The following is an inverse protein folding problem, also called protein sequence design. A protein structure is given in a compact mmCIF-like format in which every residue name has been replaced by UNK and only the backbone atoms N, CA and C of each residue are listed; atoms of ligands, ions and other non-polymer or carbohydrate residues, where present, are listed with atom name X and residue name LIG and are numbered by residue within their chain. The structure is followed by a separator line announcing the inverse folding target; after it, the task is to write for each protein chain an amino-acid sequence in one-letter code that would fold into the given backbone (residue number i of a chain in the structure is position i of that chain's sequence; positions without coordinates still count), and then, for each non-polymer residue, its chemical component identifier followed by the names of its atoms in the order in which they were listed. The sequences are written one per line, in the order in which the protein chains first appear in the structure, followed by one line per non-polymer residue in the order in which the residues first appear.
data_IF_694197190300
#
_entry.id   IF_694197190300
#
_cell.length_a   1.000
_cell.length_b   1.000
_cell.length_c   1.000
_cell.angle_alpha   90.00
_cell.angle_beta   90.00
_cell.angle_gamma   90.00
#
_symmetry.space_group_name_H-M   'P 1'
#
loop_
_entity.id
_entity.type
_entity.pdbx_description
1 polymer ?
#
# COMPACT_ATOMS: atom_id res chain seq x y z
N UNK A 1 15.92 -16.20 15.24
CA UNK A 1 15.26 -17.44 14.90
C UNK A 1 16.00 -18.48 14.06
N UNK A 2 17.37 -18.29 13.43
CA UNK A 2 17.93 -19.33 12.84
C UNK A 2 17.28 -19.43 11.74
N UNK A 3 16.04 -18.97 11.16
CA UNK A 3 15.36 -19.20 10.06
C UNK A 3 15.79 -18.54 8.82
N UNK A 4 15.29 -18.83 7.62
CA UNK A 4 16.41 -17.97 6.33
C UNK A 4 14.87 -17.60 5.63
N UNK A 5 14.10 -18.12 5.06
CA UNK A 5 12.45 -17.97 4.30
C UNK A 5 12.10 -16.87 4.85
N UNK A 6 11.12 -15.98 4.09
CA UNK A 6 10.49 -14.94 4.09
C UNK A 6 9.70 -15.28 3.24
N UNK A 7 8.27 -14.97 3.99
CA UNK A 7 6.83 -15.05 3.05
C UNK A 7 6.82 -13.42 2.84
N UNK A 8 6.35 -13.44 1.17
CA UNK A 8 5.64 -11.93 0.96
C UNK A 8 4.39 -12.31 0.26
N UNK A 9 3.86 -11.55 -0.34
CA UNK A 9 2.49 -11.37 -0.93
C UNK A 9 2.53 -11.07 -2.50
N UNK A 10 1.64 -12.56 -3.39
CA UNK A 10 1.32 -11.17 -4.82
C UNK A 10 1.14 -9.61 -4.41
N UNK A 11 1.47 -9.23 -5.65
CA UNK A 11 1.24 -7.92 -6.00
C UNK A 11 1.47 -7.12 -4.82
N UNK A 12 2.25 -7.59 -3.45
CA UNK A 12 2.90 -6.57 -2.67
C UNK A 12 4.95 -5.27 -3.74
N UNK A 13 4.58 -4.38 -3.05
CA UNK A 13 6.12 -3.88 -3.01
C UNK A 13 6.78 -3.25 -1.88
N UNK A 14 8.44 -3.43 -1.76
CA UNK A 14 9.08 -3.34 -0.58
C UNK A 14 10.27 -3.03 -0.94
N UNK A 15 10.52 -1.90 -2.21
CA UNK A 15 11.37 -1.43 -2.31
C UNK A 15 12.34 -1.74 -3.34
N UNK A 16 13.42 -1.61 -4.12
CA UNK A 16 14.32 -1.08 -4.83
C UNK A 16 15.47 -1.76 -4.97
N UNK A 17 16.04 -2.71 -3.47
CA UNK A 17 17.15 -3.40 -3.53
C UNK A 17 17.07 -4.67 -4.35
N UNK A 18 17.71 -5.75 -4.02
CA UNK A 18 17.52 -7.31 -5.10
C UNK A 18 17.21 -7.80 -3.69
N UNK A 19 17.17 -7.44 -2.35
CA UNK A 19 16.23 -8.59 -1.21
C UNK A 19 15.08 -7.80 -1.19
N UNK A 20 14.83 -6.77 -1.57
CA UNK A 20 13.89 -5.73 -1.44
C UNK A 20 12.60 -6.32 -3.07
N UNK A 21 13.21 -6.28 -3.91
CA UNK A 21 12.52 -6.77 -4.83
C UNK A 21 12.24 -8.21 -5.25
N UNK A 22 12.82 -8.73 -4.76
CA UNK A 22 12.76 -10.39 -4.16
C UNK A 22 11.73 -10.59 -3.54
N UNK A 23 11.32 -9.91 -2.53
CA UNK A 23 10.50 -9.62 -1.78
C UNK A 23 9.18 -9.02 -2.55
N UNK A 24 9.03 -8.16 -3.61
CA UNK A 24 8.36 -7.73 -4.15
C UNK A 24 7.39 -8.64 -4.77
N UNK A 25 5.97 -8.67 -5.13
CA UNK A 25 5.13 -9.27 -5.29
C UNK A 25 4.48 -8.82 -6.73
N UNK A 26 5.08 -8.18 -7.64
CA UNK A 26 4.56 -7.20 -8.81
C UNK A 26 6.11 -7.30 -10.17
N UNK A 27 5.16 -6.70 -11.22
CA UNK A 27 6.11 -6.84 -12.65
C UNK A 27 7.44 -6.24 -11.98
N UNK A 28 7.81 -5.02 -11.14
CA UNK A 28 8.99 -4.47 -11.43
C UNK A 28 10.09 -5.74 -10.82
N UNK A 29 9.16 -7.27 -9.83
CA UNK A 29 10.75 -8.04 -10.01
C UNK A 29 11.19 -8.62 -11.13
N UNK A 30 10.27 -9.04 -12.11
CA UNK A 30 10.83 -9.51 -13.52
C UNK A 30 11.97 -9.41 -13.88
N UNK A 31 12.53 -8.12 -13.85
CA UNK A 31 13.25 -7.21 -14.39
C UNK A 31 14.75 -7.39 -13.64
N UNK A 32 14.53 -8.39 -12.68
CA UNK A 32 15.56 -8.41 -11.38
C UNK A 32 15.96 -9.56 -11.42
N UNK A 33 15.02 -10.93 -11.85
CA UNK A 33 15.39 -12.30 -11.71
C UNK A 33 16.33 -12.68 -12.35
N UNK A 34 17.19 -13.95 -11.96
CA UNK A 34 16.73 -14.35 -10.57
C UNK A 34 17.03 -13.91 -9.57
N UNK A 35 16.11 -13.99 -8.06
CA UNK A 35 16.22 -13.39 -6.72
C UNK A 35 17.21 -14.08 -6.20
N UNK A 36 17.03 -13.53 -4.52
CA UNK A 36 17.57 -14.27 -3.38
C UNK A 36 16.55 -15.35 -3.06
N UNK A 37 17.53 -16.18 -2.48
CA UNK A 37 16.68 -18.17 -2.23
C UNK A 37 15.82 -17.93 -1.20
N UNK A 38 15.32 -18.39 -0.80
CA UNK A 38 14.39 -18.58 0.27
C UNK A 38 12.94 -17.31 0.34
N UNK A 39 12.75 -16.89 -0.37
CA UNK A 39 11.99 -15.96 -0.42
C UNK A 39 10.26 -17.08 -1.04
N UNK A 40 9.47 -16.87 -0.92
CA UNK A 40 8.32 -17.47 -1.49
C UNK A 40 6.84 -17.07 -1.53
N UNK A 41 5.78 -17.15 -1.77
CA UNK A 41 4.39 -16.20 -2.05
C UNK A 41 3.70 -17.00 -1.08
N UNK A 42 2.78 -16.31 -1.06
CA UNK A 42 1.66 -16.67 0.29
C UNK A 42 0.51 -15.75 -1.17
N UNK A 43 -1.03 -16.49 -0.70
CA UNK A 43 -2.05 -15.22 -1.45
C UNK A 43 -2.00 -14.17 -1.07
N UNK A 44 -2.50 -13.32 -2.18
CA UNK A 44 -3.24 -12.01 -2.18
C UNK A 44 -4.70 -12.31 -1.53
N UNK A 45 -5.36 -11.39 -0.62
CA UNK A 45 -6.93 -11.10 -0.30
C UNK A 45 -7.50 -10.26 -1.18
N UNK A 46 -6.90 -9.80 -2.62
CA UNK A 46 -7.83 -8.60 -3.67
C UNK A 46 -7.47 -9.72 -5.04
N UNK A 47 -8.26 -9.80 -5.56
CA UNK A 47 -8.18 -10.17 -7.05
C UNK A 47 -8.03 -8.97 -8.26
N UNK A 48 -7.55 -9.06 -9.07
CA UNK A 48 -7.47 -7.74 -10.12
C UNK A 48 -8.95 -7.47 -10.58
N UNK A 49 -9.25 -6.06 -10.48
CA UNK A 49 -10.54 -6.02 -10.91
C UNK A 49 -11.46 -6.34 -10.11
N UNK A 50 -11.16 -6.92 -8.91
CA UNK A 50 -12.78 -7.39 -8.16
C UNK A 50 -12.92 -5.91 -7.22
N UNK A 51 -14.31 -6.07 -6.84
CA UNK A 51 -14.82 -5.34 -6.10
C UNK A 51 -14.36 -5.23 -4.83
N UNK A 52 -14.30 -6.10 -3.97
CA UNK A 52 -14.20 -6.57 -2.73
C UNK A 52 -13.02 -7.53 -2.69
N UNK A 53 -12.27 -7.27 -1.25
CA UNK A 53 -11.41 -8.63 -0.90
C UNK A 53 -12.03 -9.89 -0.47
N UNK A 54 -11.21 -10.99 -0.99
CA UNK A 54 -11.65 -12.43 -0.39
C UNK A 54 -11.96 -12.55 1.08
N UNK A 55 -12.77 -13.51 1.81
CA UNK A 55 -12.68 -13.60 3.35
C UNK A 55 -12.01 -13.63 3.18
N UNK A 56 -11.41 -13.21 4.73
CA UNK A 56 -10.08 -13.17 4.99
C UNK A 56 -9.92 -14.57 6.21
N UNK A 57 -11.13 -15.70 6.69
CA UNK A 57 -10.60 -17.15 6.73
C UNK A 57 -10.16 -17.76 5.78
N UNK A 58 -10.34 -17.32 4.55
CA UNK A 58 -10.32 -18.59 3.45
C UNK A 58 -8.48 -18.21 3.40
N UNK A 59 -8.27 -16.84 2.87
CA UNK A 59 -7.20 -16.16 2.67
C UNK A 59 -5.81 -17.25 3.62
N UNK A 60 -6.24 -16.65 4.75
CA UNK A 60 -5.61 -17.20 6.13
C UNK A 60 -5.50 -18.84 5.83
N UNK A 61 -6.72 -19.55 5.88
CA UNK A 61 -6.35 -21.23 5.46
C UNK A 61 -5.17 -21.36 4.38
N UNK A 62 -5.50 -20.58 3.24
CA UNK A 62 -4.43 -20.80 2.09
C UNK A 62 -3.19 -20.77 2.51
N UNK A 63 -2.53 -19.61 3.28
CA UNK A 63 -1.58 -19.22 3.73
C UNK A 63 -0.97 -20.43 4.73
N UNK A 64 -2.08 -20.89 5.52
CA UNK A 64 -0.88 -21.96 6.63
C UNK A 64 -0.90 -23.09 5.36
N UNK A 65 -1.73 -23.43 4.50
CA UNK A 65 -1.21 -24.85 3.61
C UNK A 65 -0.27 -24.46 3.16
N UNK A 66 0.64 -23.22 2.82
CA UNK A 66 1.33 -22.92 2.11
C UNK A 66 2.66 -22.95 2.90
N UNK A 67 2.57 -22.56 4.58
CA UNK A 67 3.15 -22.62 5.18
C UNK A 67 3.92 -24.18 5.55
N UNK A 68 3.09 -24.69 6.00
CA UNK A 68 2.84 -26.41 5.78
C UNK A 68 3.53 -27.15 4.76
N UNK A 69 3.84 -26.61 3.35
CA UNK A 69 4.49 -26.55 2.63
C UNK A 69 5.97 -25.94 2.65
N UNK A 70 6.19 -25.64 3.12
CA UNK A 70 7.43 -24.76 3.14
C UNK A 70 8.10 -25.16 4.43
N UNK A 71 7.56 -25.82 5.18
CA UNK A 71 8.34 -26.06 6.49
C UNK A 71 8.20 -25.37 7.57
N UNK A 72 7.35 -24.66 8.02
CA UNK A 72 7.05 -23.62 9.30
C UNK A 72 8.51 -23.66 10.05
N UNK A 73 9.33 -24.18 10.68
CA UNK A 73 10.17 -24.45 11.26
C UNK A 73 11.14 -23.98 10.40
N UNK A 74 11.29 -23.52 8.90
CA UNK A 74 12.21 -23.01 8.48
C UNK A 74 12.02 -21.52 8.04
N UNK A 75 10.57 -20.89 8.19
CA UNK A 75 10.13 -19.15 7.70
C UNK A 75 10.43 -18.11 8.88
N UNK A 76 11.46 -17.64 8.93
CA UNK A 76 11.73 -16.45 9.60
C UNK A 76 10.71 -15.38 9.86
N UNK A 77 10.50 -14.80 8.55
CA UNK A 77 9.47 -13.96 8.97
C UNK A 77 7.95 -14.07 7.80
N UNK A 78 7.23 -12.99 8.11
CA UNK A 78 6.18 -12.45 7.06
C UNK A 78 6.31 -11.07 6.76
N UNK A 79 6.50 -10.48 5.70
CA UNK A 79 6.50 -9.19 5.18
C UNK A 79 5.05 -8.82 4.71
N UNK A 80 4.62 -8.06 4.91
CA UNK A 80 3.11 -7.59 4.55
C UNK A 80 3.32 -6.27 4.37
N UNK A 81 2.72 -5.08 3.33
CA UNK A 81 1.81 -3.95 3.24
C UNK A 81 0.87 -4.24 4.49
N UNK A 82 0.42 -3.33 5.15
CA UNK A 82 -1.12 -3.48 6.08
C UNK A 82 -1.74 -3.10 4.68
N UNK A 83 -1.93 -1.93 4.14
CA UNK A 83 -2.52 -1.18 3.11
C UNK A 83 -1.57 -1.49 2.03
N UNK A 84 -1.57 -2.34 0.76
CA UNK A 84 -0.56 -2.60 -0.33
C UNK A 84 -1.13 -1.13 -1.07
N UNK A 85 0.24 -0.62 -1.04
CA UNK A 85 -0.21 1.17 -2.31
C UNK A 85 -0.34 0.68 -3.25
N UNK A 86 0.68 0.64 -4.08
CA UNK A 86 1.17 1.00 -5.79
C UNK A 86 0.31 -0.14 -5.99
N UNK A 87 -0.10 -1.37 -5.86
CA UNK A 87 -0.76 -2.41 -6.61
C UNK A 87 -1.77 -2.33 -6.43
N UNK A 88 -2.68 -1.37 -5.63
CA UNK A 88 -3.97 -0.76 -6.25
C UNK A 88 -4.87 -0.30 -4.45
N UNK A 89 -4.31 -0.04 -3.47
CA UNK A 89 -4.75 0.32 -2.59
C UNK A 89 -6.03 -0.81 -2.11
N UNK A 90 -5.13 -1.81 -1.89
CA UNK A 90 -5.62 -3.36 -1.06
C UNK A 90 -5.77 -3.28 0.36
N UNK A 91 -7.05 -2.87 0.99
CA UNK A 91 -7.39 -2.74 2.18
C UNK A 91 -7.51 -3.90 2.50
N UNK A 92 -7.02 -4.61 3.53
CA UNK A 92 -7.43 -6.10 3.88
C UNK A 92 -8.84 -6.22 4.79
N UNK A 93 -9.72 -7.36 4.59
CA UNK A 93 -10.78 -7.97 5.02
C UNK A 93 -10.17 -7.76 6.35
N UNK A 94 -11.73 -7.70 7.27
CA UNK A 94 -12.03 -7.70 8.65
C UNK A 94 -11.09 -9.00 9.36
N UNK A 95 -10.15 -9.16 10.09
CA UNK A 95 -9.62 -10.24 10.84
C UNK A 95 -8.33 -10.86 10.20
N UNK A 96 -7.75 -10.17 8.70
CA UNK A 96 -6.97 -11.01 8.23
C UNK A 96 -5.65 -10.83 9.22
N UNK A 97 -5.62 -9.47 9.28
CA UNK A 97 -4.52 -8.92 10.41
C UNK A 97 -3.87 -9.75 11.21
N UNK A 98 -5.64 -9.62 12.00
CA UNK A 98 -5.11 -10.25 13.40
C UNK A 98 -4.91 -12.40 12.63
N UNK A 99 -5.39 -12.09 12.13
CA UNK A 99 -5.10 -14.17 11.92
C UNK A 99 -3.52 -14.05 11.33
N UNK A 100 -3.11 -13.42 10.40
CA UNK A 100 -1.45 -13.19 10.49
C UNK A 100 -0.89 -13.28 11.35
N UNK A 101 -1.29 -12.30 12.47
CA UNK A 101 -0.37 -12.16 13.72
C UNK A 101 -0.36 -13.61 14.58
N UNK A 102 -1.67 -13.88 14.44
CA UNK A 102 -2.09 -15.57 14.95
C UNK A 102 -0.98 -16.28 14.49
N UNK A 103 -1.25 -16.69 12.99
CA UNK A 103 -0.02 -17.57 12.53
C UNK A 103 0.85 -17.37 12.85
N UNK A 104 1.93 -15.90 12.96
CA UNK A 104 3.28 -15.52 13.30
C UNK A 104 3.02 -16.56 14.76
N UNK A 105 2.46 -16.20 15.67
CA UNK A 105 2.59 -16.14 16.91
C UNK A 105 2.85 -17.90 17.37
N UNK A 106 1.94 -18.63 15.96
CA UNK A 106 1.72 -20.02 16.40
C UNK A 106 3.05 -21.03 16.00
N UNK A 107 3.67 -20.42 15.10
CA UNK A 107 4.88 -20.95 14.42
C UNK A 107 5.94 -20.35 14.95
N UNK A 108 6.22 -19.35 15.70
CA UNK A 108 7.14 -18.29 15.71
C UNK A 108 7.76 -17.77 15.06
N UNK A 109 7.46 -17.49 13.66
CA UNK A 109 7.37 -16.39 12.47
C UNK A 109 7.48 -15.12 13.31
N UNK A 110 8.63 -14.30 12.53
CA UNK A 110 8.26 -12.89 12.84
C UNK A 110 6.92 -12.18 11.71
N UNK A 111 6.23 -11.35 12.93
CA UNK A 111 5.85 -10.48 11.81
C UNK A 111 5.84 -9.43 11.39
N UNK A 112 6.82 -8.33 10.21
CA UNK A 112 6.85 -7.12 9.65
C UNK A 112 5.69 -6.65 8.80
N UNK A 113 5.40 -5.77 9.48
CA UNK A 113 4.54 -4.81 8.60
C UNK A 113 5.19 -3.09 7.80
N UNK A 114 4.62 -3.74 6.62
CA UNK A 114 5.59 -2.50 5.61
C UNK A 114 4.60 -1.48 5.95
N UNK A 115 5.16 -0.44 6.57
CA UNK A 115 4.12 1.00 6.70
C UNK A 115 4.63 2.11 6.45
N UNK A 116 5.47 1.76 4.55
CA UNK A 116 6.77 3.11 4.07
C UNK A 116 5.19 3.67 3.34
N UNK A 117 4.22 2.78 3.32
CA UNK A 117 3.17 4.07 2.09
C UNK A 117 1.99 4.29 3.08
N UNK A 118 1.23 3.33 3.81
CA UNK A 118 0.55 3.22 4.79
C UNK A 118 0.58 4.44 5.89
N UNK A 119 2.03 4.11 7.04
CA UNK A 119 2.33 4.94 7.95
C UNK A 119 1.88 6.73 7.89
N UNK A 120 2.24 7.56 9.01
CA UNK A 120 2.21 8.77 9.10
C UNK A 120 0.88 9.19 8.38
N UNK A 121 -0.36 8.74 9.24
CA UNK A 121 -1.46 9.37 8.97
C UNK A 121 -2.10 9.10 7.70
N UNK A 122 -1.43 8.26 6.96
CA UNK A 122 -1.64 8.39 5.36
C UNK A 122 -3.15 7.60 5.23
N UNK A 123 -3.68 6.53 6.53
CA UNK A 123 -4.78 6.23 6.15
C UNK A 123 -5.57 6.42 7.20
N UNK A 124 -5.58 7.88 7.72
CA UNK A 124 -6.04 8.78 9.36
C UNK A 124 -5.64 7.51 10.69
N UNK A 125 -5.18 7.21 10.46
CA UNK A 125 -4.26 6.58 11.86
C UNK A 125 -2.51 6.67 11.12
N UNK A 126 -1.67 6.63 12.83
CA UNK A 126 -0.19 6.92 12.83
C UNK A 126 0.00 5.64 12.04
N UNK A 127 -0.08 4.37 11.96
CA UNK A 127 0.39 3.59 11.30
C UNK A 127 -0.94 2.85 10.32
N UNK A 128 -0.93 2.49 9.51
CA UNK A 128 -2.04 1.20 8.82
C UNK A 128 -2.77 0.14 9.92
N UNK A 129 -1.52 -0.42 10.08
CA UNK A 129 -1.94 -1.54 11.21
C UNK A 129 -2.44 -1.49 12.63
N UNK A 130 -2.64 0.22 12.92
CA UNK A 130 -3.38 0.45 13.77
C UNK A 130 -4.69 0.17 13.50
N UNK A 131 -5.44 0.70 12.59
CA UNK A 131 -6.59 0.31 12.41
C UNK A 131 -7.31 -1.64 12.80
N UNK A 132 -6.38 -2.35 13.18
CA UNK A 132 -6.71 -3.44 13.21
C UNK A 132 -6.05 -4.03 14.84
N UNK A 133 -5.63 -2.90 15.71
CA UNK A 133 -5.25 -3.23 16.55
C UNK A 133 -4.18 -4.51 16.68
N UNK A 134 -3.32 -4.31 15.70
CA UNK A 134 -1.96 -5.57 15.83
C UNK A 134 -0.91 -4.89 16.08
N UNK A 135 -0.13 -5.45 16.77
CA UNK A 135 1.41 -5.21 17.18
C UNK A 135 2.01 -6.00 16.52
N UNK A 136 2.92 -5.65 15.45
CA UNK A 136 3.88 -6.26 14.64
C UNK A 136 5.29 -6.24 15.66
N UNK A 137 6.03 -7.26 14.78
CA UNK A 137 7.24 -7.63 15.66
C UNK A 137 8.54 -6.39 14.99
N UNK A 138 8.30 -6.65 14.08
CA UNK A 138 8.91 -5.15 12.64
C UNK A 138 7.74 -4.72 12.39
N UNK A 139 8.52 -3.00 12.19
CA UNK A 139 7.53 -1.94 11.19
C UNK A 139 8.47 -0.93 10.17
N UNK A 140 8.48 -1.12 9.28
CA UNK A 140 9.21 -0.08 7.86
C UNK A 140 8.90 0.73 7.88
N UNK A 141 9.23 1.70 8.14
CA UNK A 141 9.05 3.33 7.79
C UNK A 141 9.78 4.07 7.07
N UNK A 142 9.32 5.32 6.02
CA UNK A 142 9.93 5.97 5.31
C UNK A 142 8.60 7.27 4.94
N UNK A 143 9.03 7.82 3.65
CA UNK A 143 7.97 8.66 3.00
C UNK A 143 7.72 9.61 3.93
N UNK A 144 6.33 9.47 4.20
CA UNK A 144 6.31 10.30 5.40
C UNK A 144 6.44 10.63 6.36
N UNK A 145 7.32 9.86 7.39
CA UNK A 145 8.64 9.51 8.10
C UNK A 145 8.97 10.47 7.69
N UNK A 146 9.30 11.81 7.15
CA UNK A 146 9.98 13.16 6.86
C UNK A 146 9.35 14.00 5.66
N UNK A 147 7.98 13.45 5.56
CA UNK A 147 7.42 14.16 4.37
C UNK A 147 7.95 14.62 3.08
N UNK A 148 9.06 13.75 2.78
CA UNK A 148 10.17 13.17 1.89
C UNK A 148 10.98 14.88 1.64
N UNK A 149 11.19 15.39 2.67
CA UNK A 149 11.87 16.46 2.73
C UNK A 149 13.45 16.15 2.40
N UNK A 150 13.74 15.34 3.67
CA UNK A 150 14.62 14.13 3.62
C UNK A 150 14.49 13.01 3.24
N UNK A 151 15.99 12.46 2.71
CA UNK A 151 15.63 11.06 2.83
C UNK A 151 16.23 10.42 4.12
N UNK A 152 15.14 8.92 4.53
CA UNK A 152 15.10 8.31 5.82
C UNK A 152 14.65 7.14 5.87
N UNK A 153 14.89 6.34 6.43
CA UNK A 153 14.18 5.16 6.20
C UNK A 153 14.74 4.37 7.79
N UNK A 154 12.91 3.87 8.46
CA UNK A 154 13.82 3.51 9.20
C UNK A 154 12.95 2.15 9.83
N UNK A 155 13.54 1.36 10.78
CA UNK A 155 13.10 -0.29 10.91
C UNK A 155 12.95 -0.42 12.54
N UNK A 156 11.50 -0.14 12.82
CA UNK A 156 11.31 -0.13 14.03
C UNK A 156 11.10 -1.50 14.58
N UNK A 157 11.23 -2.39 16.03
CA UNK A 157 11.66 -3.58 16.09
C UNK A 157 11.57 -3.64 17.94
N UNK A 158 10.64 -5.23 17.82
CA UNK A 158 10.16 -5.01 18.90
C UNK A 158 11.96 -5.33 20.26
N UNK A 159 11.65 -5.09 21.70
CA UNK A 159 12.68 -4.81 22.26
C UNK A 159 13.48 -5.99 22.32
N UNK A 160 12.99 -7.36 22.34
CA UNK A 160 13.99 -8.36 22.64
C UNK A 160 14.65 -9.00 21.27
N UNK A 161 14.00 -8.14 19.89
CA UNK A 161 15.29 -8.30 18.58
C UNK A 161 15.95 -7.24 18.56
N UNK A 162 16.10 -6.54 19.16
CA UNK A 162 17.30 -5.29 19.44
C UNK A 162 18.23 -5.76 20.33
N UNK A 163 17.53 -6.55 21.75
CA UNK A 163 18.78 -6.73 22.32
C UNK A 163 19.31 -7.82 22.20
N UNK A 164 18.93 -8.72 21.68
CA UNK A 164 19.74 -9.96 20.88
C UNK A 164 20.95 -9.30 20.12
N UNK A 165 20.56 -8.04 19.51
CA UNK A 165 21.91 -7.84 18.83
C UNK A 165 22.75 -6.94 20.11
N UNK A 166 22.90 -6.46 21.45
CA UNK A 166 23.30 -6.51 22.68
C UNK A 166 24.64 -7.87 22.27
N UNK A 167 24.66 -8.64 22.45
CA UNK A 167 25.57 -10.02 22.61
C UNK A 167 26.14 -10.25 21.34
N UNK A 168 25.32 -10.25 20.10
CA UNK A 168 25.55 -10.19 18.71
C UNK A 168 26.04 -9.72 18.16
N UNK A 169 27.31 -9.63 16.99
CA UNK A 169 27.22 -8.77 16.07
C UNK A 169 26.49 -8.63 14.73
N UNK A 170 25.63 -7.19 14.81
CA UNK A 170 24.97 -6.93 13.22
C UNK A 170 26.08 -6.85 12.37
N UNK A 171 26.07 -7.58 11.48
CA UNK A 171 26.93 -7.14 10.05
C UNK A 171 26.59 -6.48 9.04
N UNK A 172 26.26 -5.60 9.41
CA UNK A 172 25.44 -4.49 8.59
C UNK A 172 25.22 -3.28 8.73
N UNK A 173 25.52 -2.41 8.26
CA UNK A 173 25.33 -0.95 8.18
C UNK A 173 25.59 0.39 7.03
N UNK A 174 24.88 1.29 6.95
CA UNK A 174 25.16 2.35 6.02
C UNK A 174 25.79 3.83 6.71
N UNK A 175 26.47 4.36 5.95
CA UNK A 175 27.12 5.14 6.48
C UNK A 175 26.54 6.41 6.53
N UNK A 176 25.20 6.84 6.20
CA UNK A 176 24.51 7.84 6.49
C UNK A 176 23.13 7.02 7.64
N UNK A 177 23.32 5.99 8.21
CA UNK A 177 22.60 5.33 9.21
C UNK A 177 22.21 6.55 10.37
N UNK A 178 21.52 6.97 10.66
CA UNK A 178 21.05 7.80 11.75
C UNK A 178 21.91 9.16 11.61
N UNK A 179 20.98 9.48 10.17
CA UNK A 179 22.04 10.71 9.75
C UNK A 179 21.14 12.16 10.58
N UNK A 180 22.06 13.00 11.10
CA UNK A 180 21.13 13.59 12.39
C UNK A 180 20.29 14.89 11.45
N UNK A 181 20.40 15.57 10.54
CA UNK A 181 19.76 16.23 9.62
C UNK A 181 18.62 15.53 9.33
N UNK A 182 18.55 14.31 8.87
CA UNK A 182 17.38 13.11 8.76
C UNK A 182 16.15 12.89 9.71
N UNK A 183 17.07 12.98 10.94
CA UNK A 183 16.10 12.55 12.24
C UNK A 183 15.58 13.87 12.86
N UNK A 184 16.59 14.99 12.27
CA UNK A 184 15.82 16.17 12.76
C UNK A 184 14.71 17.03 11.99
N UNK A 185 15.02 16.33 10.95
CA UNK A 185 13.66 16.75 10.00
C UNK A 185 12.73 15.41 10.11
N UNK A 186 12.56 14.49 10.55
CA UNK A 186 11.71 13.45 11.05
C UNK A 186 10.78 13.66 12.35
N UNK A 187 11.74 14.61 13.30
CA UNK A 187 11.39 14.88 14.77
C UNK A 187 10.35 16.36 13.78
N UNK A 188 10.52 17.28 13.18
CA UNK A 188 9.93 18.56 12.92
C UNK A 188 8.63 17.68 12.14
N UNK A 189 8.56 17.28 11.61
CA UNK A 189 7.57 16.22 10.71
C UNK A 189 6.41 16.25 11.72
N UNK A 190 7.01 14.85 12.49
CA UNK A 190 6.13 14.17 13.39
C UNK A 190 5.22 15.65 14.44
N UNK A 191 6.49 16.65 14.51
CA UNK A 191 5.81 17.55 15.78
C UNK A 191 4.61 18.47 14.71
N UNK A 192 4.75 18.31 12.74
CA UNK A 192 3.72 19.30 12.58
C UNK A 192 2.43 18.28 12.62
N UNK A 193 2.72 16.74 12.20
CA UNK A 193 1.49 16.17 12.51
C UNK A 193 1.00 16.27 13.69
N UNK A 194 1.81 16.33 14.49
CA UNK A 194 1.01 16.02 16.52
C UNK A 194 0.16 17.76 16.03
N UNK A 195 0.74 18.90 15.87
CA UNK A 195 0.58 20.49 16.36
C UNK A 195 -0.64 21.06 15.59
N UNK A 196 -0.72 20.37 14.22
CA UNK A 196 -1.67 20.79 12.72
C UNK A 196 -2.97 19.51 13.05
N UNK A 197 -2.86 18.73 13.73
CA UNK A 197 -4.43 17.31 13.66
C UNK A 197 -4.14 16.93 12.88
N UNK A 198 -2.65 16.56 11.97
CA UNK A 198 -2.90 15.66 10.53
C UNK A 198 -3.36 14.91 10.12
N UNK A 199 -3.56 13.83 10.87
CA UNK A 199 -3.86 12.38 11.25
C UNK A 199 -5.46 12.65 11.01
N UNK A 200 -6.21 13.14 12.41
CA UNK A 200 -7.62 13.45 12.47
C UNK A 200 -8.05 14.08 11.25
N UNK A 201 -7.11 15.11 10.59
CA UNK A 201 -7.89 15.61 9.30
C UNK A 201 -7.79 14.59 8.33
N UNK A 202 -6.48 13.94 8.48
CA UNK A 202 -6.77 12.50 6.91
C UNK A 202 -7.62 11.64 7.19
N UNK A 203 -8.13 11.38 8.48
CA UNK A 203 -9.07 10.42 8.81
C UNK A 203 -10.94 11.29 8.28
N UNK A 204 -11.01 12.57 8.51
CA UNK A 204 -12.17 13.15 8.34
C UNK A 204 -12.18 13.66 6.75
N UNK A 205 -11.24 14.03 6.19
CA UNK A 205 -11.07 14.53 4.68
C UNK A 205 -10.79 13.31 3.96
N UNK A 206 -10.68 11.89 4.65
CA UNK A 206 -11.04 10.48 3.75
C UNK A 206 -12.18 10.26 3.46
N UNK A 207 -13.10 10.93 4.57
CA UNK A 207 -14.67 11.18 4.05
C UNK A 207 -15.11 11.55 2.92
N UNK A 208 -14.59 12.78 2.64
CA UNK A 208 -14.97 13.34 1.84
C UNK A 208 -14.76 13.13 -0.07
N UNK A 209 -13.25 12.78 0.37
CA UNK A 209 -12.98 11.57 -0.94
C UNK A 209 -13.68 10.39 -1.15
N UNK A 210 -13.80 9.76 0.34
CA UNK A 210 -15.06 8.65 -0.15
C UNK A 210 -16.49 9.41 -1.24
N UNK A 211 -16.53 10.35 -0.64
CA UNK A 211 -18.53 11.01 -0.99
C UNK A 211 -17.95 11.38 -2.90
N UNK A 212 -16.88 11.86 -2.96
CA UNK A 212 -16.44 12.33 -4.11
C UNK A 212 -16.17 10.94 -5.18
N UNK A 213 -15.57 10.08 -4.37
CA UNK A 213 -15.67 8.18 -5.45
C UNK A 213 -17.25 7.97 -5.41
N UNK A 214 -17.72 7.92 -4.58
CA UNK A 214 -19.05 7.68 -4.75
C UNK A 214 -20.13 8.35 -5.66
N UNK A 215 -19.59 9.84 -5.62
CA UNK A 215 -19.99 10.39 -7.03
C UNK A 215 -19.61 10.31 -8.24
N UNK A 216 -18.71 10.55 -8.80
CA UNK A 216 -18.03 9.96 -9.50
C UNK A 216 -18.20 8.35 -9.97
N UNK A 217 -18.58 7.45 -9.45
CA UNK A 217 -19.21 6.29 -9.50
C UNK A 217 -20.38 6.30 -10.05
N UNK A 218 -21.58 7.15 -8.88
CA UNK A 218 -22.67 7.44 -9.42
C UNK A 218 -22.77 8.28 -11.11
N UNK A 219 -21.97 8.87 -11.42
CA UNK A 219 -21.71 9.34 -12.93
C UNK A 219 -21.36 8.80 -13.82
N UNK A 220 -20.65 8.09 -13.10
CA UNK A 220 -19.66 7.95 -14.82
C UNK A 220 -19.71 6.16 -15.23
N UNK A 221 -20.06 5.37 -15.81
CA UNK A 221 -20.19 4.02 -16.40
C UNK A 221 -19.06 3.55 -16.32
N UNK A 222 -17.94 3.82 -17.17
CA UNK A 222 -16.66 3.74 -16.89
C UNK A 222 -15.60 3.37 -15.34
N UNK A 223 -16.08 3.71 -14.06
CA UNK A 223 -16.13 3.64 -13.24
C UNK A 223 -16.45 2.64 -12.29
N UNK A 224 -15.66 1.79 -12.20
CA UNK A 224 -15.83 0.23 -11.44
C UNK A 224 -15.61 0.49 -9.95
N UNK A 225 -14.35 -0.15 -9.49
CA UNK A 225 -13.91 -0.31 -8.20
C UNK A 225 -13.80 0.33 -7.50
N UNK A 226 -13.79 1.07 -6.40
CA UNK A 226 -13.29 2.01 -5.75
C UNK A 226 -12.95 2.21 -4.57
N UNK A 227 -11.55 2.45 -4.13
CA UNK A 227 -11.20 2.23 -2.29
C UNK A 227 -10.61 3.22 -2.05
N UNK A 228 -10.86 3.39 -0.72
CA UNK A 228 -10.33 4.28 -0.11
C UNK A 228 -10.29 3.82 1.62
N UNK A 229 -9.17 4.57 2.77
CA UNK A 229 -9.06 4.32 4.00
C UNK A 229 -8.07 6.01 4.35
N UNK A 230 -8.91 6.38 4.92
CA UNK A 230 -8.16 7.71 4.54
C UNK A 230 -7.55 8.74 3.32
N UNK A 231 -7.06 9.46 3.32
CA UNK A 231 -6.53 9.56 2.09
C UNK A 231 -6.00 9.07 1.29
N UNK A 232 -5.81 7.93 1.64
CA UNK A 232 -4.99 6.65 0.82
C UNK A 232 -6.37 6.31 -0.47
N UNK A 233 -6.29 6.51 -1.51
CA UNK A 233 -7.41 6.19 -2.92
C UNK A 233 -7.09 5.38 -3.67
N UNK A 234 -7.87 5.03 -4.65
CA UNK A 234 -7.78 4.57 -5.82
C UNK A 234 -9.24 4.41 -6.30
N UNK A 235 -9.58 4.91 -8.05
CA UNK A 235 -10.06 4.75 -8.94
C UNK A 235 -9.92 3.68 -9.65
N UNK A 236 -10.39 2.24 -9.98
CA UNK A 236 -10.58 1.56 -11.50
C UNK A 236 -11.61 1.41 -11.89
N UNK A 237 -11.27 1.48 -13.50
CA UNK A 237 -11.91 1.59 -14.59
C UNK A 237 -12.22 0.46 -15.18
N UNK A 238 -13.33 0.53 -15.67
CA UNK A 238 -13.85 -0.75 -16.55
C UNK A 238 -14.26 -0.50 -18.15
N UNK A 239 -14.21 -1.36 -18.88
CA UNK A 239 -14.46 -1.42 -20.45
C UNK A 239 -15.79 -1.66 -20.68
N UNK A 240 -16.68 -2.81 -19.89
CA UNK A 240 -17.82 -3.14 -19.46
C UNK A 240 -18.88 -3.19 -18.18
N UNK A 241 -19.57 -1.78 -17.53
CA UNK A 241 -20.12 -2.26 -16.52
C UNK A 241 -21.06 -3.26 -16.15
N UNK A 242 -21.26 -3.99 -16.91
CA UNK A 242 -22.20 -5.28 -17.07
C UNK A 242 -21.41 -6.07 -15.74
N UNK A 243 -20.27 -6.64 -17.06
CA UNK A 243 -19.52 -7.42 -16.31
C UNK A 243 -18.10 -7.13 -15.62
N UNK A 244 -18.02 -5.53 -15.46
CA UNK A 244 -17.10 -5.47 -14.74
C UNK A 244 -15.70 -5.98 -15.17
N UNK A 245 -15.33 -5.51 -16.59
CA UNK A 245 -14.36 -6.19 -17.08
C UNK A 245 -13.49 -4.63 -17.04
N UNK A 246 -12.47 -4.91 -16.29
CA UNK A 246 -10.73 -3.81 -16.14
C UNK A 246 -10.68 -3.31 -17.49
N UNK A 247 -10.77 -2.11 -17.64
CA UNK A 247 -9.88 -0.83 -18.72
C UNK A 247 -9.02 -1.57 -19.32
N UNK A 248 -8.06 -1.92 -18.96
CA UNK A 248 -6.78 -2.94 -19.25
C UNK A 248 -6.22 -3.99 -18.15
N UNK A 249 -5.83 -4.89 -18.63
CA UNK A 249 -5.40 -5.69 -17.99
C UNK A 249 -4.29 -5.47 -16.68
N UNK A 250 -4.01 -6.72 -16.22
CA UNK A 250 -2.57 -6.87 -15.20
C UNK A 250 -1.33 -6.10 -15.58
N UNK A 251 -0.72 -4.94 -15.31
CA UNK A 251 0.76 -4.86 -16.10
C UNK A 251 0.65 -4.03 -17.42
N UNK A 252 -0.64 -4.30 -17.92
CA UNK A 252 -0.59 -3.18 -19.18
C UNK A 252 -1.39 -1.95 -19.24
N UNK A 253 -1.30 -1.36 -20.39
CA UNK A 253 -1.28 0.02 -20.30
C UNK A 253 -2.42 0.26 -21.91
N UNK A 254 -3.33 0.89 -21.92
CA UNK A 254 -4.51 1.43 -23.05
C UNK A 254 -4.09 2.49 -23.56
N UNK A 255 -5.05 2.91 -24.45
CA UNK A 255 -4.83 4.12 -25.04
C UNK A 255 -5.59 5.32 -24.46
N UNK A 256 -6.88 4.62 -23.48
CA UNK A 256 -7.72 5.43 -22.79
C UNK A 256 -7.23 6.08 -21.45
N UNK A 257 -6.55 5.23 -20.77
CA UNK A 257 -5.53 5.69 -19.77
C UNK A 257 -4.65 6.47 -19.64
N UNK A 258 -3.94 6.11 -20.57
CA UNK A 258 -3.37 6.73 -21.47
C UNK A 258 -3.44 8.58 -21.64
N UNK A 259 -4.28 8.69 -22.07
CA UNK A 259 -5.32 9.86 -22.80
C UNK A 259 -5.62 10.46 -21.57
N UNK A 260 -6.43 9.60 -20.74
CA UNK A 260 -6.66 10.22 -18.92
C UNK A 260 -5.72 10.71 -18.58
N UNK A 261 -4.14 10.38 -18.53
CA UNK A 261 -3.01 10.54 -17.81
C UNK A 261 -2.86 11.97 -18.31
N UNK A 262 -2.78 12.20 -19.17
CA UNK A 262 -2.44 13.41 -20.39
C UNK A 262 -3.64 14.30 -20.23
N UNK A 263 -4.84 13.99 -20.15
CA UNK A 263 -5.96 14.78 -19.63
C UNK A 263 -5.66 15.66 -18.14
N UNK A 264 -5.58 14.89 -17.25
CA UNK A 264 -5.24 15.21 -15.74
C UNK A 264 -4.33 16.14 -15.56
N UNK A 265 -2.86 16.16 -16.27
CA UNK A 265 -1.80 16.68 -16.34
C UNK A 265 -1.86 18.36 -16.67
N UNK A 266 -2.24 18.46 -17.90
CA UNK A 266 -2.70 19.34 -18.67
C UNK A 266 -3.73 20.10 -18.22
N UNK A 267 -5.24 19.82 -17.17
CA UNK A 267 -5.45 20.37 -16.51
C UNK A 267 -5.02 20.37 -14.85
N UNK A 268 -3.77 20.64 -14.83
CA UNK A 268 -3.19 20.34 -13.26
C UNK A 268 -3.47 19.71 -12.66
N UNK A 269 -4.03 18.58 -12.43
CA UNK A 269 -3.99 17.46 -11.44
C UNK A 269 -2.83 16.19 -12.08
N UNK A 270 -2.01 15.99 -10.88
CA UNK A 270 -0.63 15.03 -10.53
C UNK A 270 -0.87 13.86 -10.09
N UNK A 271 -1.35 12.47 -10.88
CA UNK A 271 -1.50 11.66 -9.73
C UNK A 271 -0.97 10.63 -10.92
N UNK A 272 -0.71 9.35 -10.29
CA UNK A 272 -0.36 8.04 -10.89
C UNK A 272 -1.59 7.74 -11.76
N UNK A 273 -1.47 7.26 -12.78
CA UNK A 273 -2.35 6.72 -13.87
C UNK A 273 -1.50 5.35 -13.96
N UNK A 274 -2.23 3.85 -13.51
CA UNK A 274 -1.63 3.33 -13.44
C UNK A 274 -2.39 1.62 -14.03
N UNK A 275 -2.00 0.63 -15.01
CA UNK A 275 -3.35 -0.46 -15.35
C UNK A 275 -4.55 0.22 -15.88
N UNK A 276 -5.52 -0.18 -14.70
CA UNK A 276 -7.24 0.35 -14.88
C UNK A 276 -7.46 1.18 -13.94
N UNK A 277 -6.71 1.44 -13.00
CA UNK A 277 -6.97 2.87 -12.35
C UNK A 277 -5.57 4.08 -12.06
N UNK A 278 -6.63 4.93 -11.56
CA UNK A 278 -6.01 5.98 -10.99
C UNK A 278 -5.99 6.26 -9.76
N UNK A 279 -4.74 7.33 -8.52
CA UNK A 279 -4.98 7.51 -7.63
C UNK A 279 -5.53 8.29 -7.16
N UNK A 280 -6.01 8.44 -6.14
CA UNK A 280 -6.44 9.75 -5.45
C UNK A 280 -5.66 9.98 -3.85
N UNK A 281 -4.13 10.17 -3.77
CA UNK A 281 -3.87 10.32 -2.52
C UNK A 281 -2.80 11.64 -2.38
N UNK A 282 -3.86 13.00 -1.86
CA UNK A 282 -2.97 14.24 -1.92
C UNK A 282 -2.46 14.07 -0.54
N UNK A 283 -1.91 15.49 -0.71
CA UNK A 283 -0.98 15.82 1.18
C UNK A 283 -2.16 15.43 2.22
N UNK A 284 -1.66 15.66 2.97
CA UNK A 284 -2.37 15.37 4.50
C UNK A 284 -3.07 16.72 4.43
N UNK A 285 -2.31 17.95 4.52
CA UNK A 285 -3.39 19.32 4.53
C UNK A 285 -3.80 19.79 4.00
N UNK A 286 -4.16 18.80 2.71
CA UNK A 286 -5.27 19.24 1.43
C UNK A 286 -6.82 19.60 1.87
N UNK A 287 -6.49 20.90 1.58
CA UNK A 287 -8.08 21.58 1.93
C UNK A 287 -9.14 21.23 0.78
N UNK A 288 -10.10 21.60 1.25
CA UNK A 288 -11.67 21.45 0.69
C UNK A 288 -12.16 21.36 -0.76
N UNK A 289 -11.36 22.60 -0.69
CA UNK A 289 -11.64 23.45 -2.37
C UNK A 289 -10.61 22.82 -3.69
N UNK A 290 -9.33 22.69 -2.52
CA UNK A 290 -8.40 21.63 -3.67
C UNK A 290 -9.13 20.37 -3.87
N UNK A 291 -9.36 19.59 -3.02
CA UNK A 291 -10.30 18.36 -3.20
C UNK A 291 -11.45 18.20 -4.52
N UNK A 292 -12.17 19.51 -4.10
CA UNK A 292 -13.36 19.44 -5.19
C UNK A 292 -13.10 19.95 -6.44
N UNK A 293 -11.63 21.06 -6.28
CA UNK A 293 -10.92 21.18 -7.54
C UNK A 293 -10.25 20.11 -8.04
N UNK A 294 -9.64 18.95 -7.52
CA UNK A 294 -9.04 17.70 -7.88
C UNK A 294 -10.30 16.75 -8.14
N UNK A 295 -11.69 16.55 -8.23
CA UNK A 295 -12.36 16.09 -8.63
C UNK A 295 -13.32 16.65 -9.73
N UNK A 296 -13.56 18.17 -9.89
CA UNK A 296 -13.54 18.46 -11.01
C UNK A 296 -13.01 17.83 -12.07
N UNK A 297 -11.31 18.17 -12.16
CA UNK A 297 -10.76 17.22 -13.31
C UNK A 297 -10.99 15.85 -13.60
N UNK A 298 -11.50 15.52 -12.24
CA UNK A 298 -11.32 13.74 -12.52
C UNK A 298 -12.64 13.88 -13.53
N UNK A 299 -13.99 14.45 -12.79
CA UNK A 299 -15.00 14.31 -12.97
C UNK A 299 -15.10 14.41 -14.92
N UNK A 300 -14.38 15.53 -15.16
CA UNK A 300 -14.32 15.64 -16.88
C UNK A 300 -13.53 14.81 -17.68
N UNK A 301 -12.34 14.17 -16.71
CA UNK A 301 -11.80 12.97 -17.50
C UNK A 301 -12.29 12.02 -17.59
N UNK A 302 -13.42 11.41 -16.73
CA UNK A 302 -14.08 10.34 -16.76
C UNK A 302 -15.28 10.50 -18.15
N UNK A 303 -15.86 12.12 -18.29
CA UNK A 303 -16.74 12.17 -19.50
C UNK A 303 -15.91 11.56 -20.21
N UNK A 304 -14.52 12.12 -20.76
CA UNK A 304 -13.74 11.59 -22.17
C UNK A 304 -13.64 9.91 -21.80
N UNK A 305 -13.62 9.35 -21.02
CA UNK A 305 -13.10 7.80 -21.42
C UNK A 305 -14.61 7.65 -21.55
N UNK A 306 -15.64 7.37 -20.80
CA UNK A 306 -17.30 7.44 -20.94
C UNK A 306 -17.36 7.09 -22.73
N UNK A 307 -17.18 8.65 -23.24
CA UNK A 307 -17.32 8.91 -24.73
C UNK A 307 -16.32 8.00 -25.63
N UNK A 308 -15.05 7.73 -25.25
CA UNK A 308 -14.12 6.91 -25.96
C UNK A 308 -15.17 5.49 -25.98
N UNK A 309 -15.55 4.80 -24.57
CA UNK A 309 -16.00 3.58 -24.65
C UNK A 309 -17.36 4.02 -25.42
N UNK A 310 -18.05 4.60 -25.74
CA UNK A 310 -19.50 4.55 -26.04
C UNK A 310 -20.36 4.35 -24.98
N UNK A 311 -20.19 4.74 -23.59
CA UNK A 311 -20.82 4.69 -22.64
C UNK A 311 -21.89 5.79 -22.43
N UNK A 312 -21.37 7.05 -22.99
CA UNK A 312 -22.18 8.55 -22.85
C UNK A 312 -23.25 8.50 -23.07
#
# INVERSE_FOLDING_TARGET
TGRHKIAARYRSYHGGTSGALTATGDPRRWFTEPGMPGVFRIPDFHEFGADAPRPAAEVLAETEKILKFEGPHTVAAIIIESVVGTNGILIPPDGYMQGMREICDRYGILLIADEVMGGFGRTGKWFAIDHWGVVPDMITMAKGLTSAYVQLGALGMRRHIADHFAEKVFGAGLTYNSHPLACATALATIDVYEEDGLIERAAESGKKLRAHHERAKAKHPCVGPIRNIGLFGIMELVRDPKSGTPIAGFNETVPEMAALGKFFRANGLYTIVRWNGFFTNPPLNISDEELDFAFDVIDRGLSEVDAALGLA
#
